data_IF_314646494668
#
_entry.id   IF_314646494668
#
_cell.length_a   1.000
_cell.length_b   1.000
_cell.length_c   1.000
_cell.angle_alpha   90.00
_cell.angle_beta   90.00
_cell.angle_gamma   90.00
#
_symmetry.space_group_name_H-M   'P 1'
#
loop_
_entity.id
_entity.type
_entity.pdbx_description
1 polymer ?
2 polymer ?
3 non-polymer ?
4 non-polymer ?
5 water ?
#
loop_
_entity_poly.entity_id
_entity_poly.type
_entity_poly.pdbx_seq_one_letter_code
_entity_poly.pdbx_strand_id
2 'polydeoxyribonucleotide' '(DA)(DT)(DG)(DG)(DT)(DA)(DG)(DC)(DG)(DA)(DA)(DG)(DC)(DT)(DA)' ?
#
# COMPACT_ATOMS: atom_id res chain seq x y z
N UNK A 2 17.82 0.82 -12.53
CA UNK A 2 16.39 0.88 -12.74
C UNK A 2 15.64 -0.07 -11.82
N UNK A 3 14.52 0.38 -11.30
CA UNK A 3 13.67 -0.43 -10.45
C UNK A 3 12.23 0.01 -10.52
N UNK A 4 11.34 -0.95 -10.66
CA UNK A 4 9.93 -0.68 -10.73
C UNK A 4 9.18 -1.39 -9.60
N UNK A 5 8.40 -0.64 -8.83
CA UNK A 5 7.66 -1.20 -7.74
C UNK A 5 6.18 -0.89 -7.80
N UNK A 6 5.38 -1.90 -7.62
CA UNK A 6 3.96 -1.74 -7.64
C UNK A 6 3.32 -2.17 -6.34
N UNK A 7 2.29 -1.46 -5.90
CA UNK A 7 1.55 -1.81 -4.73
C UNK A 7 0.12 -2.01 -5.16
N UNK A 8 -0.54 -3.06 -4.69
CA UNK A 8 -1.92 -3.34 -5.08
C UNK A 8 -2.67 -3.98 -3.91
N UNK A 9 -3.77 -3.36 -3.50
CA UNK A 9 -4.74 -3.89 -2.55
C UNK A 9 -5.69 -4.76 -3.34
N UNK A 10 -5.47 -6.07 -3.34
CA UNK A 10 -6.20 -6.95 -4.25
C UNK A 10 -7.59 -7.31 -3.76
N UNK A 11 -7.86 -7.26 -2.43
CA UNK A 11 -9.11 -7.70 -1.85
C UNK A 11 -9.41 -9.14 -2.28
N UNK A 12 -8.77 -10.09 -1.59
CA UNK A 12 -8.81 -11.53 -1.84
C UNK A 12 -7.85 -11.93 -2.96
N UNK A 13 -6.70 -12.49 -2.59
CA UNK A 13 -5.75 -12.95 -3.59
C UNK A 13 -6.26 -14.19 -4.31
N UNK A 14 -7.06 -14.99 -3.63
CA UNK A 14 -7.65 -16.16 -4.28
C UNK A 14 -8.53 -15.75 -5.45
N UNK A 15 -9.35 -14.71 -5.29
CA UNK A 15 -10.19 -14.25 -6.41
C UNK A 15 -9.32 -13.60 -7.50
N UNK A 16 -8.35 -12.78 -7.11
CA UNK A 16 -7.62 -11.91 -8.03
C UNK A 16 -6.31 -12.51 -8.54
N UNK A 17 -5.97 -13.75 -8.17
CA UNK A 17 -4.70 -14.32 -8.60
C UNK A 17 -4.48 -14.23 -10.11
N UNK A 18 -5.46 -14.56 -10.98
CA UNK A 18 -5.20 -14.40 -12.43
C UNK A 18 -4.76 -13.01 -12.83
N UNK A 19 -5.33 -11.97 -12.20
CA UNK A 19 -4.94 -10.61 -12.55
C UNK A 19 -3.58 -10.26 -11.98
N UNK A 20 -3.28 -10.74 -10.78
CA UNK A 20 -1.91 -10.62 -10.26
C UNK A 20 -0.91 -11.25 -11.24
N UNK A 21 -1.22 -12.44 -11.76
CA UNK A 21 -0.28 -13.09 -12.68
C UNK A 21 -0.10 -12.28 -13.96
N UNK A 22 -1.18 -11.63 -14.46
CA UNK A 22 -1.01 -10.83 -15.67
C UNK A 22 -0.19 -9.58 -15.38
N UNK A 23 -0.35 -8.98 -14.19
CA UNK A 23 0.51 -7.87 -13.81
C UNK A 23 1.98 -8.29 -13.83
N UNK A 24 2.26 -9.49 -13.32
CA UNK A 24 3.62 -10.00 -13.26
C UNK A 24 4.15 -10.44 -14.61
N UNK A 25 3.28 -10.76 -15.57
CA UNK A 25 3.74 -11.16 -16.89
C UNK A 25 3.91 -9.97 -17.84
N UNK A 26 2.98 -9.02 -17.86
CA UNK A 26 3.00 -7.90 -18.80
C UNK A 26 3.58 -6.67 -18.11
N UNK A 27 4.69 -6.17 -18.65
CA UNK A 27 5.44 -5.06 -18.07
C UNK A 27 5.62 -5.29 -16.56
N UNK A 28 6.36 -6.33 -16.17
CA UNK A 28 6.41 -6.71 -14.77
C UNK A 28 7.20 -5.71 -13.97
N UNK A 29 6.85 -5.47 -12.71
CA UNK A 29 7.71 -4.71 -11.81
C UNK A 29 8.84 -5.58 -11.30
N UNK A 30 9.83 -4.95 -10.69
CA UNK A 30 10.88 -5.64 -10.01
C UNK A 30 10.31 -6.19 -8.70
N UNK A 31 9.42 -5.41 -8.10
CA UNK A 31 8.77 -5.77 -6.86
C UNK A 31 7.29 -5.47 -6.82
N UNK A 32 6.49 -6.42 -6.38
CA UNK A 32 5.08 -6.22 -6.24
C UNK A 32 4.70 -6.52 -4.82
N UNK A 33 4.00 -5.60 -4.15
CA UNK A 33 3.52 -5.81 -2.79
C UNK A 33 2.01 -5.80 -2.81
N UNK A 34 1.41 -6.62 -1.95
CA UNK A 34 -0.03 -6.87 -2.00
C UNK A 34 -0.63 -6.70 -0.61
N UNK A 35 -1.87 -6.19 -0.57
CA UNK A 35 -2.58 -6.05 0.69
C UNK A 35 -3.96 -6.65 0.60
N UNK A 36 -4.54 -6.95 1.75
CA UNK A 36 -5.86 -7.53 1.86
C UNK A 36 -5.92 -8.85 1.10
N UNK A 37 -5.05 -9.78 1.51
CA UNK A 37 -4.98 -11.09 0.87
C UNK A 37 -6.23 -11.91 1.18
N UNK A 38 -6.75 -11.78 2.41
CA UNK A 38 -7.89 -12.56 2.88
C UNK A 38 -7.66 -14.06 2.70
N UNK A 39 -6.46 -14.53 3.06
CA UNK A 39 -6.19 -15.96 3.08
C UNK A 39 -5.16 -16.28 4.15
N UNK A 40 -5.34 -17.43 4.79
CA UNK A 40 -4.49 -17.81 5.91
C UNK A 40 -3.05 -18.07 5.45
N UNK A 41 -2.15 -18.18 6.43
CA UNK A 41 -0.72 -18.30 6.15
C UNK A 41 -0.41 -19.51 5.28
N UNK A 42 -1.17 -20.60 5.44
CA UNK A 42 -0.90 -21.81 4.67
C UNK A 42 -1.62 -21.84 3.34
N UNK A 43 -2.46 -20.85 3.04
CA UNK A 43 -3.28 -20.85 1.84
C UNK A 43 -2.69 -19.97 0.75
N UNK A 44 -1.52 -19.43 0.96
CA UNK A 44 -0.92 -18.57 -0.04
C UNK A 44 -0.54 -19.35 -1.29
N UNK A 45 -0.87 -18.86 -2.49
CA UNK A 45 -0.51 -19.58 -3.72
C UNK A 45 0.97 -19.52 -4.05
N UNK A 46 1.81 -20.05 -3.15
CA UNK A 46 3.25 -19.96 -3.35
C UNK A 46 3.70 -20.66 -4.63
N UNK A 47 3.22 -21.90 -4.84
CA UNK A 47 3.72 -22.67 -5.98
C UNK A 47 3.38 -21.98 -7.30
N UNK A 48 2.18 -21.41 -7.42
CA UNK A 48 1.80 -20.77 -8.68
C UNK A 48 2.69 -19.58 -8.99
N UNK A 49 3.10 -18.83 -7.97
CA UNK A 49 4.02 -17.71 -8.20
C UNK A 49 5.47 -18.16 -8.28
N UNK A 50 5.83 -19.25 -7.58
CA UNK A 50 7.18 -19.80 -7.73
C UNK A 50 7.42 -20.30 -9.16
N UNK A 51 6.46 -21.05 -9.72
CA UNK A 51 6.54 -21.51 -11.12
C UNK A 51 6.98 -20.40 -12.07
N UNK A 52 6.44 -19.18 -11.88
CA UNK A 52 6.75 -18.06 -12.76
C UNK A 52 8.04 -17.33 -12.41
N UNK A 53 8.77 -17.78 -11.40
CA UNK A 53 10.07 -17.21 -11.11
C UNK A 53 10.09 -16.09 -10.09
N UNK A 54 9.12 -16.04 -9.17
CA UNK A 54 9.03 -15.00 -8.17
C UNK A 54 9.26 -15.59 -6.78
N UNK A 55 10.05 -14.90 -5.97
CA UNK A 55 10.12 -15.18 -4.54
C UNK A 55 8.98 -14.46 -3.83
N UNK A 56 8.49 -15.06 -2.75
CA UNK A 56 7.31 -14.59 -2.05
C UNK A 56 7.51 -14.67 -0.56
N UNK A 57 7.23 -13.59 0.15
CA UNK A 57 7.12 -13.63 1.60
C UNK A 57 5.80 -12.95 1.95
N UNK A 58 5.10 -13.50 2.93
CA UNK A 58 3.76 -13.04 3.22
C UNK A 58 3.43 -13.29 4.68
N UNK A 59 2.39 -12.60 5.14
CA UNK A 59 1.84 -12.75 6.48
C UNK A 59 0.33 -12.75 6.34
N UNK A 60 -0.29 -13.92 6.56
CA UNK A 60 -1.71 -14.08 6.31
C UNK A 60 -2.51 -14.48 7.53
N UNK A 61 -3.82 -14.37 7.43
CA UNK A 61 -4.73 -14.76 8.45
C UNK A 61 -6.03 -15.07 7.77
N UNK A 62 -6.91 -15.76 8.45
CA UNK A 62 -8.20 -16.07 7.90
C UNK A 62 -9.06 -14.85 7.70
N UNK A 63 -9.78 -14.82 6.60
CA UNK A 63 -10.79 -13.80 6.34
C UNK A 63 -10.45 -12.36 6.02
N UNK A 64 -9.56 -11.78 6.79
CA UNK A 64 -9.22 -10.39 6.65
C UNK A 64 -7.75 -10.08 6.61
N UNK A 65 -7.42 -8.86 6.23
CA UNK A 65 -6.04 -8.36 6.31
C UNK A 65 -5.15 -9.21 5.39
N UNK A 66 -3.87 -9.36 5.76
CA UNK A 66 -2.92 -10.14 4.98
C UNK A 66 -2.10 -9.27 4.05
N UNK A 67 -0.77 -9.49 4.01
CA UNK A 67 0.16 -8.70 3.20
C UNK A 67 1.23 -9.63 2.63
N UNK A 68 1.72 -9.30 1.43
CA UNK A 68 2.77 -10.09 0.79
C UNK A 68 3.73 -9.19 0.03
N UNK A 69 4.96 -9.65 -0.15
CA UNK A 69 5.96 -9.03 -1.01
C UNK A 69 6.41 -10.07 -2.02
N UNK A 70 6.46 -9.70 -3.30
CA UNK A 70 6.76 -10.62 -4.41
C UNK A 70 7.83 -9.98 -5.27
N UNK A 71 8.95 -10.67 -5.47
CA UNK A 71 10.08 -10.05 -6.15
C UNK A 71 10.88 -11.06 -6.98
N UNK A 72 11.66 -10.53 -7.91
CA UNK A 72 12.64 -11.34 -8.62
C UNK A 72 13.81 -11.68 -7.72
N UNK A 73 14.32 -10.71 -6.96
CA UNK A 73 15.40 -10.92 -6.00
C UNK A 73 14.86 -11.54 -4.72
N UNK A 74 15.77 -12.15 -3.97
CA UNK A 74 15.38 -12.74 -2.69
C UNK A 74 15.09 -11.63 -1.69
N UNK A 75 13.94 -11.65 -1.02
CA UNK A 75 13.67 -10.66 0.04
C UNK A 75 14.38 -11.09 1.32
N UNK A 76 15.23 -10.20 1.84
CA UNK A 76 16.06 -10.51 2.99
C UNK A 76 15.59 -9.79 4.25
N UNK A 77 15.95 -10.38 5.39
CA UNK A 77 15.72 -9.79 6.71
C UNK A 77 14.25 -9.46 6.92
N UNK A 78 13.42 -10.48 6.72
CA UNK A 78 11.96 -10.31 6.74
C UNK A 78 11.48 -10.02 8.16
N UNK A 79 10.73 -8.93 8.34
CA UNK A 79 10.16 -8.57 9.63
C UNK A 79 8.63 -8.59 9.56
N UNK A 80 8.00 -9.11 10.61
CA UNK A 80 6.55 -9.27 10.67
C UNK A 80 5.99 -8.34 11.75
N UNK A 81 5.01 -7.51 11.39
CA UNK A 81 4.31 -6.70 12.38
C UNK A 81 5.10 -5.49 12.86
N UNK A 82 4.64 -4.94 13.97
CA UNK A 82 5.15 -3.67 14.49
C UNK A 82 5.67 -3.90 15.91
N UNK A 83 6.94 -3.60 16.20
CA UNK A 83 7.44 -3.85 17.56
C UNK A 83 6.66 -3.14 18.65
N UNK A 84 6.18 -1.92 18.41
CA UNK A 84 5.41 -1.20 19.43
C UNK A 84 4.01 -1.75 19.62
N UNK A 85 3.59 -2.75 18.83
CA UNK A 85 2.26 -3.34 18.96
C UNK A 85 2.39 -4.86 18.88
N UNK A 86 3.14 -5.45 19.81
CA UNK A 86 3.53 -6.86 19.64
C UNK A 86 2.36 -7.83 19.71
N UNK A 87 1.29 -7.48 20.40
CA UNK A 87 0.20 -8.41 20.63
C UNK A 87 -0.94 -8.30 19.62
N UNK A 88 -0.84 -7.42 18.63
CA UNK A 88 -1.91 -7.28 17.65
C UNK A 88 -1.92 -8.47 16.70
N UNK A 89 -2.96 -9.31 16.71
CA UNK A 89 -2.98 -10.47 15.81
C UNK A 89 -3.30 -10.13 14.35
N UNK A 90 -3.69 -8.89 14.04
CA UNK A 90 -4.02 -8.54 12.66
C UNK A 90 -2.75 -8.40 11.82
N UNK A 91 -2.73 -9.12 10.69
CA UNK A 91 -1.57 -9.22 9.82
C UNK A 91 -1.61 -8.05 8.83
N UNK A 92 -0.91 -6.98 9.19
CA UNK A 92 -0.99 -5.74 8.43
C UNK A 92 0.34 -5.20 7.96
N UNK A 93 1.48 -5.70 8.46
CA UNK A 93 2.78 -5.13 8.13
C UNK A 93 3.76 -6.25 7.84
N UNK A 94 4.50 -6.12 6.74
CA UNK A 94 5.64 -6.98 6.47
C UNK A 94 6.69 -6.14 5.77
N UNK A 95 7.94 -6.34 6.16
CA UNK A 95 9.07 -5.60 5.64
C UNK A 95 10.16 -6.57 5.21
N UNK A 96 10.82 -6.27 4.09
CA UNK A 96 12.03 -6.99 3.69
C UNK A 96 12.93 -6.04 2.91
N UNK A 97 14.19 -6.43 2.78
CA UNK A 97 15.19 -5.72 1.99
C UNK A 97 15.36 -6.45 0.66
N UNK A 98 15.06 -5.76 -0.44
CA UNK A 98 15.13 -6.34 -1.78
C UNK A 98 16.05 -5.48 -2.62
N UNK A 99 17.18 -6.06 -3.06
CA UNK A 99 18.14 -5.35 -3.93
C UNK A 99 18.63 -4.06 -3.27
N UNK A 100 18.87 -4.09 -1.98
CA UNK A 100 19.32 -2.90 -1.27
C UNK A 100 18.26 -1.87 -0.94
N UNK A 101 16.98 -2.18 -1.14
CA UNK A 101 15.89 -1.26 -0.85
C UNK A 101 15.04 -1.89 0.25
N UNK A 102 14.90 -1.18 1.36
CA UNK A 102 14.01 -1.63 2.44
C UNK A 102 12.57 -1.34 2.03
N UNK A 103 11.75 -2.39 1.93
CA UNK A 103 10.35 -2.29 1.52
C UNK A 103 9.50 -2.57 2.74
N UNK A 104 8.64 -1.61 3.10
CA UNK A 104 7.71 -1.79 4.21
C UNK A 104 6.29 -1.76 3.63
N UNK A 105 5.63 -2.91 3.63
CA UNK A 105 4.32 -3.07 3.03
C UNK A 105 3.29 -2.99 4.13
N UNK A 106 2.30 -2.10 3.98
CA UNK A 106 1.32 -1.84 5.03
C UNK A 106 -0.10 -1.99 4.49
N UNK A 107 -0.94 -2.70 5.23
CA UNK A 107 -2.38 -2.63 5.07
C UNK A 107 -2.91 -1.89 6.31
N UNK A 108 -2.87 -0.56 6.24
CA UNK A 108 -3.19 0.27 7.40
C UNK A 108 -4.65 0.13 7.80
N UNK A 109 -4.91 0.37 9.10
CA UNK A 109 -6.25 0.21 9.64
C UNK A 109 -7.18 1.21 8.97
N UNK A 110 -8.37 0.72 8.59
CA UNK A 110 -9.33 1.55 7.87
C UNK A 110 -9.98 2.56 8.80
N UNK A 111 -10.48 2.10 9.97
CA UNK A 111 -11.02 2.98 10.97
C UNK A 111 -12.53 3.03 11.03
N UNK A 112 -13.20 2.71 9.92
CA UNK A 112 -14.65 2.61 9.82
C UNK A 112 -15.35 3.95 9.96
N UNK A 113 -15.19 4.62 11.10
CA UNK A 113 -15.81 5.91 11.36
C UNK A 113 -15.11 6.58 12.52
N UNK A 114 -15.16 7.91 12.56
CA UNK A 114 -14.40 8.66 13.54
C UNK A 114 -14.82 8.31 14.97
N UNK A 115 -16.05 7.85 15.16
CA UNK A 115 -16.54 7.47 16.48
C UNK A 115 -16.56 5.97 16.67
N UNK A 116 -15.94 5.22 15.76
CA UNK A 116 -15.82 3.79 15.95
C UNK A 116 -14.66 3.48 16.87
N UNK A 117 -14.75 2.41 17.66
CA UNK A 117 -13.57 1.92 18.37
C UNK A 117 -12.42 1.61 17.43
N UNK A 118 -12.70 1.26 16.18
CA UNK A 118 -11.61 0.98 15.22
C UNK A 118 -10.84 2.24 14.88
N UNK A 119 -11.41 3.42 15.16
CA UNK A 119 -10.67 4.65 14.91
C UNK A 119 -9.62 4.89 15.99
N UNK A 120 -9.89 4.48 17.23
CA UNK A 120 -8.85 4.52 18.25
C UNK A 120 -7.76 3.51 17.95
N UNK A 121 -8.16 2.33 17.48
CA UNK A 121 -7.19 1.33 17.02
C UNK A 121 -6.34 1.88 15.88
N UNK A 122 -6.98 2.56 14.91
CA UNK A 122 -6.23 3.18 13.82
C UNK A 122 -5.23 4.19 14.35
N UNK A 123 -5.62 4.99 15.35
CA UNK A 123 -4.73 5.97 15.95
C UNK A 123 -3.52 5.31 16.62
N UNK A 124 -3.77 4.31 17.45
CA UNK A 124 -2.70 3.60 18.09
C UNK A 124 -1.81 2.90 17.09
N UNK A 125 -2.41 2.28 16.11
CA UNK A 125 -1.66 1.52 15.10
C UNK A 125 -0.75 2.45 14.29
N UNK A 126 -1.23 3.63 13.92
CA UNK A 126 -0.39 4.57 13.17
C UNK A 126 0.73 5.13 14.02
N UNK A 127 0.48 5.34 15.31
CA UNK A 127 1.55 5.68 16.23
C UNK A 127 2.65 4.61 16.22
N UNK A 128 2.26 3.34 16.32
CA UNK A 128 3.23 2.25 16.27
C UNK A 128 3.94 2.20 14.92
N UNK A 129 3.21 2.43 13.83
CA UNK A 129 3.85 2.41 12.52
C UNK A 129 4.92 3.48 12.40
N UNK A 130 4.64 4.68 12.94
CA UNK A 130 5.59 5.78 12.83
C UNK A 130 6.88 5.47 13.57
N UNK A 131 6.79 4.88 14.75
CA UNK A 131 7.97 4.51 15.49
C UNK A 131 8.81 3.46 14.78
N UNK A 132 8.16 2.48 14.19
CA UNK A 132 8.85 1.44 13.46
C UNK A 132 9.53 1.98 12.25
N UNK A 133 8.85 2.81 11.50
CA UNK A 133 9.43 3.37 10.31
C UNK A 133 10.62 4.24 10.65
N UNK A 134 10.52 4.97 11.73
CA UNK A 134 11.61 5.83 12.14
C UNK A 134 12.84 5.01 12.43
N UNK A 135 12.68 3.92 13.15
CA UNK A 135 13.80 3.07 13.44
C UNK A 135 14.36 2.44 12.19
N UNK A 136 13.49 1.93 11.35
CA UNK A 136 13.98 1.35 10.10
C UNK A 136 14.78 2.36 9.28
N UNK A 137 14.39 3.64 9.32
CA UNK A 137 15.04 4.65 8.50
C UNK A 137 16.45 4.97 8.98
N UNK A 138 16.78 4.71 10.26
CA UNK A 138 18.15 4.89 10.72
C UNK A 138 19.12 3.93 10.05
N UNK A 139 18.63 2.78 9.56
CA UNK A 139 19.50 1.74 9.01
C UNK A 139 19.47 1.64 7.49
N UNK A 140 18.50 2.23 6.81
CA UNK A 140 18.35 2.01 5.37
C UNK A 140 18.21 3.37 4.68
N UNK A 141 19.21 3.74 3.87
CA UNK A 141 19.11 4.97 3.12
C UNK A 141 18.06 4.90 2.02
N UNK A 142 17.97 3.76 1.34
CA UNK A 142 16.91 3.51 0.36
C UNK A 142 15.80 2.73 1.06
N UNK A 143 14.65 3.38 1.28
CA UNK A 143 13.50 2.80 1.96
C UNK A 143 12.23 3.26 1.28
N UNK A 144 11.27 2.34 1.13
CA UNK A 144 9.97 2.61 0.53
C UNK A 144 8.90 2.09 1.48
N UNK A 145 8.00 2.97 1.91
CA UNK A 145 6.85 2.62 2.73
C UNK A 145 5.59 2.78 1.87
N UNK A 146 4.90 1.68 1.61
CA UNK A 146 3.84 1.74 0.60
C UNK A 146 2.73 0.76 0.94
N UNK A 147 1.57 0.98 0.33
CA UNK A 147 0.42 0.14 0.55
C UNK A 147 -0.85 0.95 0.63
N UNK A 148 -1.86 0.35 1.27
CA UNK A 148 -3.14 0.98 1.52
C UNK A 148 -3.09 1.70 2.85
N UNK A 149 -2.95 3.03 2.81
CA UNK A 149 -2.94 3.84 4.03
C UNK A 149 -4.35 4.19 4.53
N UNK A 150 -5.37 4.06 3.69
CA UNK A 150 -6.74 4.38 4.11
C UNK A 150 -6.85 5.83 4.58
N UNK A 151 -6.01 6.70 4.01
CA UNK A 151 -6.01 8.13 4.30
C UNK A 151 -5.83 8.84 2.98
N UNK A 152 -6.78 9.71 2.64
CA UNK A 152 -6.63 10.63 1.50
C UNK A 152 -5.93 11.88 2.01
N UNK A 153 -4.70 12.16 1.57
CA UNK A 153 -3.91 13.24 2.23
C UNK A 153 -4.50 14.64 2.13
N UNK A 154 -5.17 14.99 1.04
CA UNK A 154 -5.64 16.36 0.86
C UNK A 154 -6.95 16.36 0.07
N UNK A 155 -7.53 17.57 -0.08
CA UNK A 155 -8.83 17.68 -0.73
C UNK A 155 -8.80 17.18 -2.17
N UNK A 156 -7.71 17.46 -2.88
CA UNK A 156 -7.55 16.97 -4.26
C UNK A 156 -7.46 15.44 -4.34
N UNK A 157 -7.46 14.77 -3.18
CA UNK A 157 -7.49 13.30 -3.13
C UNK A 157 -8.87 12.79 -2.75
N UNK A 158 -9.88 13.64 -2.77
CA UNK A 158 -11.24 13.26 -2.41
C UNK A 158 -12.19 13.88 -3.41
N UNK A 159 -13.10 13.07 -3.97
CA UNK A 159 -13.95 13.56 -5.04
C UNK A 159 -14.96 14.62 -4.55
N UNK A 160 -15.25 14.65 -3.25
CA UNK A 160 -16.22 15.60 -2.69
C UNK A 160 -15.75 16.06 -1.32
N UNK A 161 -14.80 17.00 -1.27
CA UNK A 161 -14.28 17.43 0.04
C UNK A 161 -15.36 17.86 1.02
N UNK A 162 -16.43 18.50 0.56
CA UNK A 162 -17.44 18.97 1.50
C UNK A 162 -18.19 17.81 2.13
N UNK A 163 -18.60 16.84 1.32
CA UNK A 163 -19.39 15.74 1.88
C UNK A 163 -18.52 14.84 2.76
N UNK A 164 -17.23 14.77 2.48
CA UNK A 164 -16.30 13.99 3.30
C UNK A 164 -15.66 14.82 4.41
N UNK A 165 -16.20 16.01 4.70
CA UNK A 165 -15.59 16.88 5.69
C UNK A 165 -15.52 16.17 7.03
N UNK A 166 -14.30 16.04 7.58
CA UNK A 166 -14.06 15.35 8.84
C UNK A 166 -14.72 13.97 8.88
N UNK A 167 -14.73 13.29 7.73
CA UNK A 167 -15.18 11.91 7.69
C UNK A 167 -13.97 10.99 7.53
N UNK A 168 -14.22 9.69 7.71
CA UNK A 168 -13.16 8.70 7.66
C UNK A 168 -12.42 8.78 6.32
N UNK A 169 -11.12 8.51 6.37
CA UNK A 169 -10.12 8.68 5.31
C UNK A 169 -9.72 10.14 5.12
N UNK A 170 -10.58 11.08 5.49
CA UNK A 170 -10.40 12.45 5.08
C UNK A 170 -10.28 13.43 6.22
N UNK A 171 -10.37 12.98 7.46
CA UNK A 171 -10.37 13.87 8.62
C UNK A 171 -9.02 14.56 8.78
N UNK A 172 -9.05 15.72 9.44
CA UNK A 172 -7.81 16.43 9.74
C UNK A 172 -6.93 15.65 10.70
N UNK A 173 -7.52 14.82 11.56
CA UNK A 173 -6.75 13.96 12.44
C UNK A 173 -5.97 12.93 11.63
N UNK A 174 -6.67 12.20 10.75
CA UNK A 174 -5.99 11.22 9.93
C UNK A 174 -4.92 11.86 9.08
N UNK A 175 -5.20 13.05 8.57
CA UNK A 175 -4.20 13.71 7.72
C UNK A 175 -2.98 14.11 8.52
N UNK A 176 -3.15 14.45 9.79
CA UNK A 176 -2.00 14.68 10.65
C UNK A 176 -1.16 13.41 10.80
N UNK A 177 -1.81 12.23 10.92
CA UNK A 177 -1.05 10.97 11.00
C UNK A 177 -0.25 10.73 9.73
N UNK A 178 -0.87 10.97 8.56
CA UNK A 178 -0.12 10.88 7.32
C UNK A 178 1.06 11.83 7.34
N UNK A 179 0.85 13.05 7.85
CA UNK A 179 1.93 14.03 7.93
C UNK A 179 3.01 13.57 8.89
N UNK A 180 2.62 12.90 9.99
CA UNK A 180 3.62 12.34 10.91
C UNK A 180 4.57 11.40 10.19
N UNK A 181 4.07 10.64 9.22
CA UNK A 181 4.94 9.74 8.45
C UNK A 181 5.81 10.53 7.48
N UNK A 182 5.25 11.56 6.84
CA UNK A 182 6.05 12.39 5.94
C UNK A 182 7.15 13.12 6.70
N UNK A 183 6.89 13.47 7.97
CA UNK A 183 7.83 14.23 8.79
C UNK A 183 9.04 13.41 9.20
N UNK A 184 9.04 12.10 8.95
CA UNK A 184 10.22 11.27 9.20
C UNK A 184 11.26 11.44 8.12
N UNK A 185 10.95 12.18 7.07
CA UNK A 185 11.76 12.29 5.90
C UNK A 185 11.27 11.55 4.67
N UNK A 186 9.99 11.24 4.57
CA UNK A 186 9.43 10.50 3.45
C UNK A 186 8.69 11.45 2.51
N UNK A 187 8.76 11.15 1.22
CA UNK A 187 8.12 11.93 0.18
C UNK A 187 6.95 11.15 -0.37
N UNK A 188 5.82 11.83 -0.53
CA UNK A 188 4.67 11.32 -1.24
C UNK A 188 5.02 11.29 -2.73
N UNK A 189 5.50 10.13 -3.20
CA UNK A 189 6.13 10.07 -4.52
C UNK A 189 5.20 10.52 -5.64
N UNK A 190 3.91 10.15 -5.57
CA UNK A 190 3.00 10.55 -6.65
C UNK A 190 2.86 12.06 -6.73
N UNK A 191 2.85 12.75 -5.57
CA UNK A 191 2.70 14.20 -5.61
C UNK A 191 4.00 14.90 -5.98
N UNK A 192 5.13 14.20 -5.93
CA UNK A 192 6.35 14.77 -6.46
C UNK A 192 6.34 14.77 -7.99
N UNK A 193 5.80 13.69 -8.58
CA UNK A 193 5.72 13.59 -10.04
C UNK A 193 4.47 14.29 -10.59
N UNK A 194 3.38 14.32 -9.83
CA UNK A 194 2.12 14.93 -10.26
C UNK A 194 1.60 15.80 -9.13
N UNK A 195 2.11 17.04 -9.00
CA UNK A 195 1.66 17.91 -7.88
C UNK A 195 0.20 18.29 -7.95
N UNK A 196 -0.44 18.18 -9.11
CA UNK A 196 -1.83 18.61 -9.31
C UNK A 196 -2.60 17.51 -10.03
N UNK A 197 -3.90 17.51 -9.83
CA UNK A 197 -4.78 16.59 -10.52
C UNK A 197 -5.28 15.48 -9.60
N UNK A 198 -6.38 14.86 -10.03
CA UNK A 198 -7.02 13.78 -9.29
C UNK A 198 -6.41 12.45 -9.71
N UNK A 199 -5.87 11.70 -8.75
CA UNK A 199 -5.26 10.40 -9.03
C UNK A 199 -5.83 9.37 -8.06
N UNK A 200 -7.15 9.17 -8.14
CA UNK A 200 -7.81 8.28 -7.20
C UNK A 200 -7.28 6.86 -7.35
N UNK A 201 -7.20 6.15 -6.23
CA UNK A 201 -6.77 4.75 -6.26
C UNK A 201 -7.82 3.78 -5.78
N UNK A 202 -8.90 4.28 -5.18
CA UNK A 202 -9.98 3.44 -4.69
C UNK A 202 -11.31 4.04 -5.15
N UNK A 203 -12.21 3.19 -5.62
CA UNK A 203 -13.57 3.57 -5.99
C UNK A 203 -14.49 2.53 -5.38
N UNK A 204 -15.49 3.00 -4.63
CA UNK A 204 -16.44 2.11 -3.99
C UNK A 204 -17.12 1.18 -4.99
N UNK A 205 -17.19 -0.11 -4.64
CA UNK A 205 -17.96 -1.06 -5.45
C UNK A 205 -19.40 -0.59 -5.67
N UNK A 206 -19.96 0.18 -4.74
CA UNK A 206 -21.37 0.57 -4.78
C UNK A 206 -21.57 1.83 -5.62
N UNK A 207 -22.75 1.93 -6.23
CA UNK A 207 -23.12 3.13 -6.95
C UNK A 207 -22.27 3.44 -8.17
N UNK A 208 -21.62 2.43 -8.77
CA UNK A 208 -20.85 2.58 -10.00
C UNK A 208 -19.84 3.73 -9.91
N UNK A 209 -19.15 3.81 -8.77
CA UNK A 209 -18.29 4.97 -8.52
C UNK A 209 -17.09 4.99 -9.44
N UNK A 210 -16.59 3.82 -9.88
CA UNK A 210 -15.46 3.82 -10.80
C UNK A 210 -15.87 4.35 -12.17
N UNK A 211 -17.02 3.89 -12.68
CA UNK A 211 -17.57 4.49 -13.91
C UNK A 211 -17.76 5.99 -13.78
N UNK A 212 -18.28 6.45 -12.63
CA UNK A 212 -18.38 7.89 -12.39
C UNK A 212 -17.02 8.53 -12.15
N UNK A 213 -15.97 7.73 -11.95
CA UNK A 213 -14.61 8.21 -11.63
C UNK A 213 -14.61 9.08 -10.38
N UNK A 214 -15.43 8.71 -9.39
CA UNK A 214 -15.46 9.37 -8.09
C UNK A 214 -14.82 8.42 -7.08
N UNK A 215 -13.60 8.75 -6.63
CA UNK A 215 -12.89 7.94 -5.65
C UNK A 215 -11.96 8.74 -4.74
N UNK A 216 -11.10 8.03 -4.00
CA UNK A 216 -10.09 8.64 -3.13
C UNK A 216 -8.70 8.15 -3.51
N UNK A 217 -7.70 9.00 -3.31
CA UNK A 217 -6.32 8.54 -3.40
C UNK A 217 -5.90 8.13 -1.99
N UNK A 218 -5.84 6.81 -1.74
CA UNK A 218 -5.53 6.32 -0.40
C UNK A 218 -4.43 5.27 -0.42
N UNK A 219 -3.98 4.86 -1.62
CA UNK A 219 -2.85 3.95 -1.80
C UNK A 219 -1.65 4.76 -2.26
N UNK A 220 -0.55 4.71 -1.49
CA UNK A 220 0.57 5.61 -1.70
C UNK A 220 1.87 4.84 -1.70
N UNK A 221 2.90 5.53 -2.18
CA UNK A 221 4.26 5.06 -2.20
C UNK A 221 5.09 6.19 -1.59
N UNK A 222 5.54 6.01 -0.34
CA UNK A 222 6.33 6.99 0.37
C UNK A 222 7.80 6.59 0.32
N UNK A 223 8.68 7.54 -0.03
CA UNK A 223 10.07 7.20 -0.33
C UNK A 223 11.02 8.06 0.50
N UNK A 224 12.15 7.46 0.87
CA UNK A 224 13.26 8.16 1.52
C UNK A 224 13.94 9.11 0.56
N UNK A 225 14.74 10.07 1.06
CA UNK A 225 15.35 11.07 0.15
C UNK A 225 16.13 10.45 -1.01
N UNK A 226 16.98 9.45 -0.74
CA UNK A 226 17.73 8.84 -1.84
C UNK A 226 16.82 8.23 -2.89
N UNK A 227 15.65 7.74 -2.48
CA UNK A 227 14.70 7.19 -3.44
C UNK A 227 13.95 8.31 -4.18
N UNK A 228 13.66 9.43 -3.52
CA UNK A 228 13.04 10.55 -4.21
C UNK A 228 13.98 11.13 -5.27
N UNK A 229 15.29 11.20 -4.96
CA UNK A 229 16.26 11.72 -5.91
C UNK A 229 16.31 10.90 -7.19
N UNK A 230 16.02 9.61 -7.12
CA UNK A 230 15.98 8.75 -8.30
C UNK A 230 14.58 8.58 -8.86
N UNK A 231 13.57 9.16 -8.26
CA UNK A 231 12.22 8.95 -8.76
C UNK A 231 11.98 9.46 -10.17
N UNK A 232 11.40 8.64 -11.02
CA UNK A 232 11.13 9.02 -12.40
C UNK A 232 9.68 9.15 -12.76
N UNK A 233 8.84 8.25 -12.29
CA UNK A 233 7.43 8.33 -12.61
C UNK A 233 6.61 7.53 -11.62
N UNK A 234 5.36 7.91 -11.51
CA UNK A 234 4.39 7.23 -10.66
C UNK A 234 3.08 7.21 -11.45
N UNK A 235 2.44 6.05 -11.53
CA UNK A 235 1.19 5.96 -12.27
C UNK A 235 0.19 5.06 -11.54
N UNK A 236 -1.07 5.37 -11.70
CA UNK A 236 -2.18 4.57 -11.18
C UNK A 236 -2.74 3.75 -12.33
N UNK A 237 -2.79 2.43 -12.16
CA UNK A 237 -3.21 1.52 -13.22
C UNK A 237 -4.74 1.38 -13.19
N UNK A 238 -5.42 2.33 -13.82
CA UNK A 238 -6.88 2.25 -13.86
C UNK A 238 -7.38 1.14 -14.80
N UNK A 239 -6.52 0.68 -15.71
CA UNK A 239 -6.96 -0.39 -16.62
C UNK A 239 -7.22 -1.68 -15.86
N UNK A 240 -6.41 -1.98 -14.85
CA UNK A 240 -6.68 -3.12 -13.99
C UNK A 240 -7.99 -2.92 -13.23
N UNK A 241 -8.27 -1.67 -12.82
CA UNK A 241 -9.49 -1.36 -12.12
C UNK A 241 -10.72 -1.50 -13.02
N UNK A 242 -10.52 -1.35 -14.34
CA UNK A 242 -11.60 -1.50 -15.31
C UNK A 242 -11.93 -2.95 -15.68
N UNK A 243 -11.12 -3.93 -15.25
CA UNK A 243 -11.36 -5.33 -15.62
C UNK A 243 -12.64 -5.85 -14.99
N UNK A 244 -13.13 -6.97 -15.54
CA UNK A 244 -14.28 -7.63 -14.95
C UNK A 244 -13.92 -8.23 -13.59
N UNK A 245 -14.90 -8.21 -12.68
CA UNK A 245 -14.72 -8.60 -11.29
C UNK A 245 -13.44 -8.00 -10.72
N UNK A 246 -13.36 -6.69 -10.58
CA UNK A 246 -12.09 -6.07 -10.21
C UNK A 246 -11.94 -5.96 -8.70
N UNK A 247 -10.71 -5.65 -8.28
CA UNK A 247 -10.54 -5.12 -6.93
C UNK A 247 -11.13 -3.70 -6.89
N UNK A 248 -11.51 -3.25 -5.70
CA UNK A 248 -11.96 -1.85 -5.65
C UNK A 248 -10.80 -0.87 -5.63
N UNK A 249 -9.57 -1.34 -5.44
CA UNK A 249 -8.38 -0.51 -5.52
C UNK A 249 -7.68 -0.70 -6.86
N UNK A 250 -7.01 0.32 -7.32
CA UNK A 250 -6.16 0.25 -8.50
C UNK A 250 -4.71 0.05 -8.09
N UNK A 251 -3.91 -0.67 -8.87
CA UNK A 251 -2.47 -0.74 -8.57
C UNK A 251 -1.84 0.64 -8.76
N UNK A 252 -0.76 0.87 -8.00
CA UNK A 252 0.05 2.07 -8.09
C UNK A 252 1.50 1.65 -8.28
N UNK A 253 2.15 2.19 -9.29
CA UNK A 253 3.53 1.83 -9.60
C UNK A 253 4.42 3.07 -9.56
N UNK A 254 5.59 2.95 -8.95
CA UNK A 254 6.63 3.97 -9.03
C UNK A 254 7.87 3.39 -9.71
N UNK A 255 8.58 4.24 -10.45
CA UNK A 255 9.77 3.86 -11.22
C UNK A 255 10.93 4.75 -10.83
N UNK A 256 12.10 4.15 -10.59
CA UNK A 256 13.32 4.86 -10.19
C UNK A 256 14.45 4.46 -11.12
N UNK A 257 15.53 5.28 -11.13
CA UNK A 257 16.51 5.14 -12.22
C UNK A 257 17.98 4.99 -11.82
N UNK A 258 18.40 5.64 -10.72
CA UNK A 258 19.82 5.73 -10.36
C UNK A 258 20.59 6.53 -11.41
#
# INVERSE_FOLDING_TARGET
GAMKITTWNVNSLNVRLPQVQNLLADNPPDILVLQELKLDQDKFPAAALQMMGWHCVWSGQKTYNGVAIVSRSVPQDVHFGLPALPDDPQRRVIAATVSGVRVINVYCVNGEALDSPKFKYKEQWFAALTEFVRDEMTRHGKLVLLGNFNIAPADADCYDPEKWHEKIHCSSVERQWFQNLLDLGLTDSLRQVHPEGAFYTWFDYRGAMFQRKLGLRIDHILVSPAMAAALKDVRVDLETRALERPSDHAPVTAEFDW
#
